data_IF_127864538053
#
_entry.id   IF_127864538053
#
_cell.length_a   1.000
_cell.length_b   1.000
_cell.length_c   1.000
_cell.angle_alpha   90.00
_cell.angle_beta   90.00
_cell.angle_gamma   90.00
#
_symmetry.space_group_name_H-M   'P 1'
#
loop_
_entity.id
_entity.type
_entity.pdbx_description
1 polymer ?
#
# COMPACT_ATOMS: atom_id res chain seq x y z
N UNK A 1 9.98 -4.01 16.10
CA UNK A 1 9.16 -4.50 15.72
C UNK A 1 8.58 -4.79 14.35
N UNK A 2 8.32 -5.81 13.61
CA UNK A 2 7.42 -6.24 12.72
C UNK A 2 5.82 -5.60 13.00
N UNK A 3 5.59 -4.68 11.82
CA UNK A 3 4.22 -4.41 11.82
C UNK A 3 3.88 -3.16 12.72
N UNK A 4 4.53 -2.56 13.00
CA UNK A 4 5.05 -1.33 13.89
C UNK A 4 4.80 -0.19 13.11
N UNK A 5 5.43 0.23 11.88
CA UNK A 5 5.37 1.38 10.38
C UNK A 5 5.62 0.60 9.63
N UNK A 6 5.03 0.95 8.57
CA UNK A 6 4.25 0.24 7.11
C UNK A 6 4.55 1.73 5.97
N UNK A 7 5.22 1.30 4.84
CA UNK A 7 5.71 2.24 4.14
C UNK A 7 5.06 1.99 2.94
N UNK A 8 4.10 2.81 2.11
CA UNK A 8 3.51 2.80 0.40
C UNK A 8 4.19 3.80 -0.13
N UNK A 9 4.26 3.83 -1.50
CA UNK A 9 4.36 4.52 -2.68
C UNK A 9 4.35 4.11 -3.82
N UNK A 10 3.71 4.82 -5.15
CA UNK A 10 3.36 4.22 -6.52
C UNK A 10 4.38 4.41 -6.63
N UNK A 11 5.28 3.83 -7.38
CA UNK A 11 6.47 3.57 -8.45
C UNK A 11 5.72 2.92 -10.05
N UNK A 12 6.77 4.00 -10.89
CA UNK A 12 6.83 3.37 -12.04
C UNK A 12 7.75 3.25 -12.75
N UNK A 13 7.33 2.13 -13.31
CA UNK A 13 8.82 1.07 -13.90
C UNK A 13 8.40 0.50 -15.45
N UNK A 14 8.56 0.20 -16.77
CA UNK A 14 8.74 -0.65 -17.90
C UNK A 14 9.22 -2.10 -18.01
N UNK A 15 8.20 -2.88 -18.57
CA UNK A 15 8.33 -4.44 -18.66
C UNK A 15 7.93 -4.48 -20.33
N UNK A 16 8.94 -5.20 -21.18
CA UNK A 16 8.47 -5.36 -22.01
C UNK A 16 7.65 -4.67 -23.14
N UNK A 17 8.28 -2.86 -22.57
CA UNK A 17 7.54 -1.74 -23.41
C UNK A 17 6.47 -1.28 -22.89
N UNK A 18 5.55 -1.86 -21.77
CA UNK A 18 4.43 -1.89 -21.50
C UNK A 18 4.88 -0.74 -19.81
N UNK A 19 4.17 0.17 -19.75
CA UNK A 19 4.22 0.79 -18.93
C UNK A 19 3.58 0.52 -17.57
N UNK A 20 3.97 -0.21 -16.78
CA UNK A 20 3.44 -0.14 -15.33
C UNK A 20 3.41 0.42 -13.58
N UNK A 21 2.69 0.15 -13.00
CA UNK A 21 2.98 0.40 -11.67
C UNK A 21 2.51 0.03 -10.77
N UNK A 22 3.53 0.02 -9.56
CA UNK A 22 3.73 -1.02 -8.53
C UNK A 22 3.67 -0.13 -7.15
N UNK A 23 2.23 -0.86 -6.60
CA UNK A 23 2.49 0.17 -5.02
C UNK A 23 2.29 -1.56 -4.31
N UNK A 24 3.53 -1.39 -3.30
CA UNK A 24 4.13 -2.26 -2.30
C UNK A 24 3.92 -1.59 -0.69
N UNK A 25 3.44 -2.34 -0.05
CA UNK A 25 3.95 -2.18 1.31
C UNK A 25 4.90 -3.11 1.78
N UNK A 26 5.76 -1.80 2.79
CA UNK A 26 7.28 -2.08 3.43
C UNK A 26 6.98 -2.30 4.43
N UNK A 27 7.08 -3.59 5.82
CA UNK A 27 7.44 -3.15 6.83
C UNK A 27 8.81 -2.69 7.16
N UNK A 28 8.77 -1.68 7.95
CA UNK A 28 10.02 -0.64 8.20
C UNK A 28 10.57 -1.11 8.83
N UNK A 29 10.74 -2.82 10.13
CA UNK A 29 11.65 -3.33 10.57
C UNK A 29 12.68 -4.41 9.57
N UNK A 30 12.35 -5.11 8.82
CA UNK A 30 13.20 -6.06 8.07
C UNK A 30 13.12 -5.51 6.71
N UNK A 31 12.34 -4.50 5.76
CA UNK A 31 12.19 -4.44 4.42
C UNK A 31 11.37 -5.42 3.76
N UNK A 32 10.74 -6.12 4.83
CA UNK A 32 9.76 -7.67 4.33
C UNK A 32 8.65 -6.37 3.38
N UNK A 33 8.38 -7.28 2.52
CA UNK A 33 7.00 -6.85 1.55
C UNK A 33 5.68 -7.38 2.01
N UNK A 34 4.85 -7.01 2.56
CA UNK A 34 3.86 -7.05 3.40
C UNK A 34 2.40 -7.48 2.44
N UNK A 35 2.29 -6.27 1.38
CA UNK A 35 1.70 -6.57 0.39
C UNK A 35 2.12 -5.90 -0.57
N UNK A 36 1.80 -6.16 -1.90
CA UNK A 36 1.59 -5.80 -3.83
C UNK A 36 0.73 -5.49 -4.21
N UNK A 37 0.65 -4.12 -5.35
CA UNK A 37 -0.29 -5.18 -6.43
C UNK A 37 0.05 -4.71 -7.55
N UNK A 38 0.25 -4.50 -9.04
CA UNK A 38 1.04 -3.90 -10.26
C UNK A 38 -0.78 -4.04 -11.01
N UNK A 39 -0.66 -2.81 -11.35
CA UNK A 39 -1.13 -2.44 -12.50
C UNK A 39 -1.11 -1.93 -14.04
N UNK A 40 -2.00 -1.26 -15.32
CA UNK A 40 -0.67 -0.50 -16.24
C UNK A 40 -1.35 0.97 -16.07
N UNK A 41 -2.69 1.14 -14.48
CA UNK A 41 -3.01 2.75 -14.09
C UNK A 41 -2.45 3.11 -12.89
N UNK A 42 -2.29 3.73 -12.59
CA UNK A 42 -1.53 4.77 -11.28
C UNK A 42 -3.09 5.28 -10.03
N UNK A 43 -4.25 4.25 -10.82
CA UNK A 43 -5.52 4.52 -9.59
C UNK A 43 -5.61 4.33 -8.62
N UNK A 44 -6.84 4.44 -8.14
CA UNK A 44 -7.02 4.20 -6.52
C UNK A 44 -7.39 2.70 -6.45
N UNK A 45 -8.18 1.54 -7.46
CA UNK A 45 -7.87 0.50 -7.51
C UNK A 45 -6.59 -0.09 -7.45
N UNK A 46 -5.11 -0.10 -8.10
CA UNK A 46 -4.54 -0.16 -7.85
C UNK A 46 -3.57 -0.36 -6.09
N UNK A 47 -4.16 1.26 -5.75
CA UNK A 47 -3.74 1.41 -4.09
C UNK A 47 -4.65 0.45 -3.03
N UNK A 48 -5.81 0.37 -3.47
CA UNK A 48 -7.25 -0.37 -2.25
C UNK A 48 -7.20 -1.76 -2.36
N UNK A 49 -6.91 -2.12 -3.72
CA UNK A 49 -6.46 -3.96 -4.00
C UNK A 49 -4.88 -4.80 -3.21
N UNK A 50 -3.99 -3.81 -3.37
CA UNK A 50 -2.98 -3.71 -2.55
C UNK A 50 -3.45 -3.19 -0.63
N UNK A 51 -3.80 -2.68 -0.07
CA UNK A 51 -4.33 -2.63 0.96
C UNK A 51 -5.26 -3.17 1.01
N UNK A 52 -6.19 -3.88 0.69
CA UNK A 52 -6.99 -4.77 0.68
C UNK A 52 -6.50 -6.32 1.15
N UNK A 53 -5.21 -6.82 0.47
CA UNK A 53 -4.79 -7.89 0.70
C UNK A 53 -3.57 -8.07 1.72
N UNK A 54 -3.63 -6.71 1.95
CA UNK A 54 -2.81 -6.58 3.31
C UNK A 54 -3.65 -6.81 4.59
N UNK A 55 -4.27 -6.41 4.51
CA UNK A 55 -5.22 -6.17 6.23
C UNK A 55 -6.00 -8.04 5.84
N UNK A 56 -6.23 -8.74 4.83
CA UNK A 56 -6.34 -10.02 4.26
C UNK A 56 -5.56 -10.79 5.26
N UNK A 57 -4.18 -10.64 5.37
CA UNK A 57 -2.73 -11.25 5.63
C UNK A 57 -2.77 -10.55 7.05
N UNK A 58 -2.59 -9.75 7.40
CA UNK A 58 -2.54 -9.32 8.63
C UNK A 58 -3.44 -8.67 9.64
N UNK A 59 -4.11 -9.69 10.54
CA UNK A 59 -5.20 -9.99 11.57
C UNK A 59 -5.50 -8.35 12.57
N UNK A 60 -3.98 -8.46 12.97
CA UNK A 60 -3.79 -7.29 14.13
C UNK A 60 -2.46 -6.55 13.61
N UNK A 61 -2.94 -5.10 13.81
CA UNK A 61 -1.42 -4.15 13.26
C UNK A 61 -1.68 -3.29 14.32
N UNK A 62 -1.68 -3.75 15.51
CA UNK A 62 -0.95 -3.34 17.14
C UNK A 62 -0.84 -1.72 17.01
N UNK A 63 -1.42 -0.79 16.37
CA UNK A 63 -1.40 0.55 16.21
C UNK A 63 -0.44 1.09 15.04
N UNK A 64 0.15 0.11 13.97
CA UNK A 64 0.82 -0.09 13.18
C UNK A 64 0.48 1.88 12.53
N UNK A 65 1.52 2.34 12.35
CA UNK A 65 1.99 3.64 11.57
C UNK A 65 2.32 3.32 10.14
N UNK A 66 0.92 3.83 9.27
CA UNK A 66 1.15 3.75 7.42
C UNK A 66 1.32 5.02 7.59
N UNK A 67 3.03 5.08 7.01
CA UNK A 67 3.51 6.12 5.98
C UNK A 67 3.00 6.23 4.16
N UNK A 68 2.46 7.38 3.91
CA UNK A 68 2.67 7.80 2.76
C UNK A 68 2.85 8.84 2.09
N UNK A 69 3.17 9.31 1.15
CA UNK A 69 3.41 10.63 0.28
C UNK A 69 1.96 11.19 0.42
N UNK A 70 2.30 12.49 -0.20
CA UNK A 70 0.64 13.23 0.11
C UNK A 70 0.17 13.04 -1.94
N UNK A 71 0.30 11.93 -2.07
CA UNK A 71 -0.73 11.63 -3.22
C UNK A 71 -1.83 11.23 -3.60
N UNK A 72 -2.30 11.92 -4.51
CA UNK A 72 -4.43 11.97 -4.23
C UNK A 72 -4.72 11.00 -4.01
N UNK A 73 -4.06 9.45 -4.19
CA UNK A 73 -4.61 8.16 -4.10
C UNK A 73 -5.07 8.65 -2.35
N UNK A 74 -3.65 8.39 -1.74
CA UNK A 74 -3.70 8.19 -0.15
C UNK A 74 -4.33 9.62 0.76
N UNK A 75 -4.44 10.65 0.00
CA UNK A 75 -5.34 12.06 0.07
C UNK A 75 -6.79 11.70 0.26
N UNK A 76 -7.26 10.26 -0.39
CA UNK A 76 -9.15 10.20 -0.65
C UNK A 76 -9.81 9.94 0.29
N UNK A 77 -10.15 10.33 0.29
CA UNK A 77 -11.44 9.84 1.68
C UNK A 77 -11.75 8.01 1.60
N UNK A 78 -11.63 7.32 0.61
CA UNK A 78 -11.40 5.95 0.73
C UNK A 78 -10.78 5.57 0.93
N UNK A 79 -9.52 5.79 0.81
CA UNK A 79 -8.19 4.89 1.51
C UNK A 79 -8.20 5.82 2.42
N UNK A 80 -7.88 6.81 3.84
CA UNK A 80 -8.70 6.99 4.95
C UNK A 80 -9.58 6.46 5.45
N UNK A 81 -10.71 5.88 5.05
CA UNK A 81 -11.55 5.44 5.58
C UNK A 81 -11.17 3.68 5.55
N UNK A 82 -10.69 3.17 4.57
CA UNK A 82 -10.14 1.94 5.08
C UNK A 82 -9.12 1.39 6.02
N UNK A 83 -8.23 3.05 6.24
CA UNK A 83 -7.19 2.94 7.18
C UNK A 83 -7.46 2.97 8.60
N UNK A 84 -9.10 3.20 8.83
CA UNK A 84 -9.90 3.42 9.71
C UNK A 84 -10.48 2.70 10.25
N UNK A 85 -10.88 2.09 9.63
CA UNK A 85 -11.32 0.16 9.85
C UNK A 85 -10.56 -0.73 9.86
N UNK A 86 -9.36 -0.48 9.63
CA UNK A 86 -8.73 -2.01 9.95
C UNK A 86 -7.57 -1.19 11.03
N UNK A 87 -7.80 -0.33 10.89
CA UNK A 87 -6.09 0.02 12.08
C UNK A 87 -7.34 0.96 13.31
#
# INVERSE_FOLDING_TARGET
LPNTKWYTDITEFHLNNEKLYLSPILDGCGGDIVSYTISKHPDMDLVMTMLDKAFAKETALNNCIFHTDQGCQYQSPRYQRALKLHG
#
